data_IF_786023753479
#
_entry.id   IF_786023753479
#
_cell.length_a   1.000
_cell.length_b   1.000
_cell.length_c   1.000
_cell.angle_alpha   90.00
_cell.angle_beta   90.00
_cell.angle_gamma   90.00
#
_symmetry.space_group_name_H-M   'P 1'
#
loop_
_entity.id
_entity.type
_entity.pdbx_description
1 polymer ?
#
# COMPACT_ATOMS: atom_id res chain seq x y z
N UNK A 1 10.31 -15.70 2.00
CA UNK A 1 11.62 -14.33 2.00
C UNK A 1 10.33 -13.29 1.06
N UNK A 2 10.11 -12.37 1.79
CA UNK A 2 9.50 -11.15 0.96
C UNK A 2 10.20 -10.31 -0.32
N UNK A 3 10.23 -10.86 -1.49
CA UNK A 3 11.40 -10.84 -2.40
C UNK A 3 10.82 -9.73 -3.31
N UNK A 4 9.71 -9.48 -3.12
CA UNK A 4 8.34 -7.93 -3.75
C UNK A 4 9.03 -6.84 -3.13
N UNK A 5 9.35 -5.93 -4.24
CA UNK A 5 9.32 -4.32 -3.33
C UNK A 5 8.20 -4.05 -4.35
N UNK A 6 8.03 -3.03 -3.57
CA UNK A 6 7.33 -2.05 -4.00
C UNK A 6 8.09 -0.62 -5.32
N UNK A 7 7.86 -1.00 -6.38
CA UNK A 7 8.38 0.44 -7.18
C UNK A 7 7.74 1.89 -6.78
N UNK A 8 6.89 2.30 -6.70
CA UNK A 8 6.81 3.35 -6.10
C UNK A 8 7.40 3.92 -4.77
N UNK A 9 7.38 2.75 -4.59
CA UNK A 9 7.98 3.32 -2.73
C UNK A 9 9.26 3.19 -2.72
N UNK A 10 9.45 2.55 -3.19
CA UNK A 10 11.03 2.46 -3.52
C UNK A 10 12.03 3.59 -4.29
N UNK A 11 11.09 3.99 -5.56
CA UNK A 11 11.60 5.67 -5.89
C UNK A 11 11.24 6.73 -5.18
N UNK A 12 10.36 6.79 -4.21
CA UNK A 12 10.18 7.55 -3.49
C UNK A 12 10.87 7.89 -2.17
N UNK A 13 11.91 6.68 -1.85
CA UNK A 13 12.55 6.17 -1.30
C UNK A 13 14.09 6.77 -1.32
N UNK A 14 14.08 5.94 -2.96
CA UNK A 14 15.28 6.99 -3.15
C UNK A 14 15.33 8.00 -3.42
N UNK A 15 14.39 9.18 -3.81
CA UNK A 15 14.79 10.29 -4.22
C UNK A 15 14.24 11.13 -2.85
N UNK A 16 13.74 10.52 -1.52
CA UNK A 16 14.36 11.12 -0.32
C UNK A 16 15.08 11.34 0.13
N UNK A 17 15.86 9.84 -0.13
CA UNK A 17 17.67 9.80 0.43
C UNK A 17 18.50 10.91 -0.22
N UNK A 18 18.23 10.90 -1.86
CA UNK A 18 19.28 11.55 -2.55
C UNK A 18 19.39 13.34 -2.19
N UNK A 19 17.82 13.90 -1.77
CA UNK A 19 17.69 14.80 -1.42
C UNK A 19 18.26 15.24 -0.13
N UNK A 20 18.24 13.93 0.93
CA UNK A 20 19.22 14.02 2.49
C UNK A 20 20.49 13.98 2.18
N UNK A 21 21.17 13.27 0.97
CA UNK A 21 21.98 13.59 0.90
C UNK A 21 22.78 14.31 0.26
N UNK A 22 22.36 15.25 -0.01
CA UNK A 22 22.71 16.66 -0.99
C UNK A 22 22.81 17.63 -0.33
N UNK A 23 22.39 17.25 1.34
CA UNK A 23 22.54 18.43 2.32
C UNK A 23 23.69 18.49 3.34
N UNK A 24 24.27 17.14 3.06
CA UNK A 24 25.17 16.38 3.73
C UNK A 24 26.59 16.86 3.56
N UNK A 25 26.99 17.78 4.43
CA UNK A 25 28.29 18.61 4.56
C UNK A 25 29.35 18.21 4.94
N UNK A 26 29.13 17.08 6.28
CA UNK A 26 30.57 16.43 6.39
C UNK A 26 30.57 14.55 5.81
N UNK A 27 31.52 14.34 5.10
CA UNK A 27 31.56 12.82 4.93
C UNK A 27 31.89 11.76 6.06
N UNK A 28 32.57 12.51 7.33
CA UNK A 28 32.60 11.34 8.30
C UNK A 28 31.39 10.83 8.85
N UNK A 29 30.08 11.31 8.84
CA UNK A 29 28.68 10.62 8.99
C UNK A 29 28.21 9.70 8.10
N UNK A 30 28.60 9.85 6.90
CA UNK A 30 28.28 8.47 5.71
C UNK A 30 27.94 7.39 6.19
N UNK A 31 29.03 6.86 6.84
CA UNK A 31 28.84 5.51 7.34
C UNK A 31 27.77 5.30 8.02
N UNK A 32 27.23 6.33 9.21
CA UNK A 32 26.49 5.89 9.92
C UNK A 32 24.93 5.77 9.61
N UNK A 33 24.93 6.81 7.90
CA UNK A 33 23.83 7.31 7.52
C UNK A 33 23.26 6.12 6.49
N UNK A 34 24.31 5.28 6.11
CA UNK A 34 24.49 3.74 5.67
C UNK A 34 24.05 2.72 6.31
N UNK A 35 24.39 3.06 7.15
CA UNK A 35 24.01 2.32 8.36
C UNK A 35 22.39 1.87 8.83
N UNK A 36 21.69 2.92 8.99
CA UNK A 36 20.47 3.41 9.16
C UNK A 36 19.74 3.07 7.87
N UNK A 37 20.23 3.50 6.74
CA UNK A 37 19.25 2.94 5.35
C UNK A 37 19.23 1.90 5.07
N UNK A 38 20.18 0.88 5.40
CA UNK A 38 19.85 -0.32 5.46
C UNK A 38 18.89 -1.02 6.17
N UNK A 39 18.88 -0.57 7.26
CA UNK A 39 17.50 -1.31 8.13
C UNK A 39 16.20 -0.51 8.19
N UNK A 40 16.08 0.69 6.87
CA UNK A 40 15.25 1.19 6.49
C UNK A 40 14.17 0.37 5.73
N UNK A 41 14.97 -0.55 4.25
CA UNK A 41 14.60 -0.99 3.53
C UNK A 41 13.57 -2.03 3.92
N UNK A 42 13.65 -2.79 4.75
CA UNK A 42 12.26 -3.44 5.83
C UNK A 42 10.75 -3.03 5.16
N UNK A 43 11.21 -1.94 5.32
CA UNK A 43 9.24 -0.78 4.76
C UNK A 43 9.16 -1.25 3.62
N UNK A 44 10.26 -1.23 2.47
CA UNK A 44 9.65 -1.31 1.25
C UNK A 44 8.92 -2.75 0.30
N UNK A 45 9.05 -4.22 1.94
CA UNK A 45 8.90 -5.25 1.23
C UNK A 45 7.74 -4.99 1.21
N UNK A 46 6.81 -5.62 0.27
CA UNK A 46 5.63 -5.69 -0.26
C UNK A 46 4.52 -6.72 1.29
N UNK A 47 3.57 -6.44 1.82
CA UNK A 47 3.34 -6.98 2.71
C UNK A 47 1.96 -7.79 1.91
N UNK A 48 1.88 -9.04 1.57
CA UNK A 48 1.21 -9.45 1.42
C UNK A 48 0.16 -10.48 1.84
N UNK A 49 -1.16 -9.49 2.22
CA UNK A 49 -1.68 -9.40 2.93
C UNK A 49 -3.29 -10.65 2.54
N UNK A 50 -3.35 -11.72 3.10
CA UNK A 50 -4.79 -12.21 2.50
C UNK A 50 -5.46 -11.67 2.36
N UNK A 51 -6.18 -12.27 1.00
CA UNK A 51 -8.10 -11.35 0.62
C UNK A 51 -8.89 -12.05 2.05
N UNK A 52 -9.42 -11.47 2.74
CA UNK A 52 -10.66 -11.84 3.66
C UNK A 52 -11.40 -12.80 3.10
N UNK A 53 -11.72 -13.85 3.47
CA UNK A 53 -12.35 -15.51 2.90
C UNK A 53 -13.72 -14.86 2.72
N UNK A 54 -14.30 -13.57 3.32
CA UNK A 54 -15.56 -13.02 3.32
C UNK A 54 -16.32 -12.24 2.09
N UNK A 55 -17.31 -12.43 1.58
CA UNK A 55 -17.45 -11.54 0.19
C UNK A 55 -17.75 -10.18 0.72
N UNK A 56 -17.32 -9.44 0.23
CA UNK A 56 -17.31 -7.52 0.69
C UNK A 56 -18.52 -7.53 0.59
N UNK A 57 -19.06 -6.72 2.21
CA UNK A 57 -20.57 -6.16 2.14
C UNK A 57 -20.42 -4.75 1.14
N UNK A 58 -21.63 -5.08 0.40
CA UNK A 58 -22.26 -3.80 -0.50
C UNK A 58 -23.64 -3.87 -0.03
N UNK A 59 -23.43 -2.45 0.40
CA UNK A 59 -24.86 -1.73 0.22
C UNK A 59 -25.32 -1.99 -0.87
N UNK A 60 -26.21 -2.87 -0.88
CA UNK A 60 -27.25 -3.00 -2.42
C UNK A 60 -28.31 -2.29 -1.94
N UNK A 61 -28.85 -0.95 -2.53
CA UNK A 61 -29.75 0.13 -2.76
C UNK A 61 -31.29 -1.13 -3.05
N UNK A 62 -32.36 -0.77 -1.59
CA UNK A 62 -33.33 -1.39 -2.08
C UNK A 62 -34.33 -1.77 -3.00
N UNK A 63 -34.15 -0.41 -4.21
CA UNK A 63 -34.66 0.20 -5.13
C UNK A 63 -33.97 -0.47 -6.43
N UNK A 64 -32.43 -1.27 -6.75
CA UNK A 64 -32.43 -1.61 -7.40
C UNK A 64 -32.59 -3.56 -7.98
N UNK A 65 -33.17 -4.01 -6.63
CA UNK A 65 -33.57 -5.32 -6.72
C UNK A 65 -34.44 -5.28 -8.30
N UNK A 66 -34.56 -6.39 -9.11
CA UNK A 66 -35.47 -6.92 -10.14
C UNK A 66 -36.90 -6.68 -9.69
N UNK A 67 -37.68 -5.92 -9.97
CA UNK A 67 -38.74 -5.46 -9.85
C UNK A 67 -39.11 -6.67 -10.85
N UNK A 68 -39.95 -7.63 -9.65
CA UNK A 68 -41.18 -8.54 -10.34
C UNK A 68 -42.46 -7.70 -10.80
N UNK A 69 -42.68 -7.26 -12.00
CA UNK A 69 -43.83 -6.89 -12.80
C UNK A 69 -45.15 -7.23 -12.93
N UNK A 70 -44.75 -8.72 -13.05
CA UNK A 70 -45.62 -9.78 -12.79
C UNK A 70 -46.30 -10.18 -12.04
N UNK A 71 -46.10 -9.91 -10.62
CA UNK A 71 -46.30 -9.90 -9.18
C UNK A 71 -47.76 -9.52 -9.28
N UNK A 72 -48.59 -10.26 -8.31
CA UNK A 72 -49.80 -9.73 -7.83
C UNK A 72 -49.77 -8.52 -6.97
N UNK A 73 -50.63 -7.36 -7.06
CA UNK A 73 -50.61 -7.00 -5.79
C UNK A 73 -50.91 -6.94 -4.84
N UNK A 74 -49.78 -6.54 -4.08
CA UNK A 74 -49.71 -6.91 -2.52
C UNK A 74 -50.68 -6.33 -1.67
N UNK A 75 -51.75 -7.23 -0.81
CA UNK A 75 -53.17 -6.70 -0.58
C UNK A 75 -52.78 -5.71 1.12
#
# INVERSE_FOLDING_TARGET
MPNEISFKYACQFIASQLKVMSKAISPGNTPKRLKSLRGDLSILFIDKRPKPNRPRAVKISKTRYPINRKAAPLK
#
